data_IF_089154888216
#
_entry.id   IF_089154888216
#
_cell.length_a   1.000
_cell.length_b   1.000
_cell.length_c   1.000
_cell.angle_alpha   90.00
_cell.angle_beta   90.00
_cell.angle_gamma   90.00
#
_symmetry.space_group_name_H-M   'P 1'
#
loop_
_entity.id
_entity.type
_entity.pdbx_description
1 polymer ?
#
# COMPACT_ATOMS: atom_id res chain seq x y z
N UNK A 1 -32.14 -23.91 -9.93
CA UNK A 1 -31.50 -22.84 -10.23
C UNK A 1 -30.79 -21.93 -8.94
N UNK A 2 -30.02 -22.24 -8.88
CA UNK A 2 -28.72 -21.74 -8.03
C UNK A 2 -28.10 -20.34 -7.86
N UNK A 3 -28.98 -19.08 -7.62
CA UNK A 3 -28.96 -17.72 -7.67
C UNK A 3 -27.27 -16.89 -6.88
N UNK A 4 -26.70 -16.95 -7.64
CA UNK A 4 -25.31 -16.37 -7.33
C UNK A 4 -25.24 -15.00 -6.62
N UNK A 5 -24.80 -14.72 -5.35
CA UNK A 5 -24.78 -13.55 -4.77
C UNK A 5 -23.55 -13.04 -5.08
N UNK A 6 -23.27 -12.36 -6.00
CA UNK A 6 -22.07 -11.48 -6.04
C UNK A 6 -21.56 -10.43 -4.80
N UNK A 7 -20.79 -10.87 -4.19
CA UNK A 7 -20.92 -10.22 -2.95
C UNK A 7 -19.64 -8.40 -3.78
N UNK A 8 -20.18 -7.81 -3.24
CA UNK A 8 -19.92 -6.33 -3.65
C UNK A 8 -18.67 -6.26 -2.25
N UNK A 9 -18.01 -6.77 -2.23
CA UNK A 9 -16.82 -5.94 -1.40
C UNK A 9 -16.62 -4.77 -2.08
N UNK A 10 -17.49 -3.78 -1.48
CA UNK A 10 -17.51 -2.29 -1.57
C UNK A 10 -16.17 -2.49 -0.35
N UNK A 11 -15.02 -1.40 -0.52
CA UNK A 11 -13.88 -1.26 -0.04
C UNK A 11 -14.23 0.30 0.74
N UNK A 12 -14.60 0.18 2.28
CA UNK A 12 -15.11 0.91 3.05
C UNK A 12 -14.16 1.98 2.93
N UNK A 13 -14.54 3.12 2.23
CA UNK A 13 -13.60 4.15 2.35
C UNK A 13 -14.12 5.05 3.87
N UNK A 14 -13.10 4.47 4.90
CA UNK A 14 -13.60 5.74 5.91
C UNK A 14 -12.69 6.74 5.53
N UNK A 15 -13.16 7.76 6.58
CA UNK A 15 -12.63 9.52 5.91
C UNK A 15 -11.53 9.43 6.34
N UNK A 16 -10.52 9.91 5.25
CA UNK A 16 -9.45 9.79 5.61
C UNK A 16 -8.31 8.67 5.33
N UNK A 17 -9.29 7.26 5.66
CA UNK A 17 -8.26 6.14 4.69
C UNK A 17 -8.46 5.65 3.64
N UNK A 18 -7.47 5.03 2.86
CA UNK A 18 -7.64 3.99 1.60
C UNK A 18 -6.65 2.86 1.92
N UNK A 19 -7.26 1.97 1.48
CA UNK A 19 -6.60 0.49 1.94
C UNK A 19 -6.28 -0.19 0.63
N UNK A 20 -5.24 -1.11 0.74
CA UNK A 20 -5.34 -2.31 -0.29
C UNK A 20 -4.91 -3.31 -0.15
N UNK A 21 -5.57 -4.85 -0.32
CA UNK A 21 -4.59 -5.58 -0.63
C UNK A 21 -3.70 -5.95 -1.67
N UNK A 22 -2.52 -5.71 -1.87
CA UNK A 22 -1.12 -6.03 -2.53
C UNK A 22 -1.01 -7.67 -3.17
N UNK A 23 -1.51 -8.49 -1.78
CA UNK A 23 -1.27 -10.00 -2.41
C UNK A 23 -0.27 -10.71 -1.78
N UNK A 24 -0.21 -12.35 -1.86
CA UNK A 24 0.86 -12.51 -1.18
C UNK A 24 2.51 -12.48 -1.63
N UNK A 25 3.42 -12.75 -0.99
CA UNK A 25 4.70 -12.65 -1.45
C UNK A 25 5.59 -14.28 -1.46
N UNK A 26 6.39 -14.12 -2.15
CA UNK A 26 7.23 -15.58 -1.73
C UNK A 26 7.87 -15.41 -0.29
N UNK A 27 8.69 -14.47 0.18
CA UNK A 27 8.82 -14.15 1.50
C UNK A 27 8.81 -13.26 2.32
N UNK A 28 9.06 -12.84 3.71
CA UNK A 28 8.92 -11.77 4.15
C UNK A 28 10.34 -10.77 3.51
N UNK A 29 11.48 -11.46 3.56
CA UNK A 29 12.46 -10.50 2.89
C UNK A 29 11.95 -9.97 1.40
N UNK A 30 11.59 -10.93 0.47
CA UNK A 30 11.05 -9.75 -1.12
C UNK A 30 10.08 -9.41 -0.57
N UNK A 31 8.44 -9.69 0.61
CA UNK A 31 7.63 -8.50 0.97
C UNK A 31 8.35 -7.24 1.18
N UNK A 32 9.14 -6.95 1.79
CA UNK A 32 9.89 -5.70 2.41
C UNK A 32 10.67 -5.04 1.59
N UNK A 33 11.50 -6.09 0.04
CA UNK A 33 12.05 -5.45 -0.27
C UNK A 33 11.25 -4.62 -1.26
N UNK A 34 10.01 -4.73 -1.80
CA UNK A 34 8.73 -4.75 -2.41
C UNK A 34 8.44 -3.55 -2.23
N UNK A 35 8.23 -3.06 -0.91
CA UNK A 35 7.40 -1.87 -0.37
C UNK A 35 8.60 -1.14 -0.04
N UNK A 36 9.90 -1.22 0.15
CA UNK A 36 10.75 -0.19 -0.03
C UNK A 36 11.21 0.02 -1.52
N UNK A 37 10.70 -0.35 -2.56
CA UNK A 37 11.22 -0.11 -3.91
C UNK A 37 9.43 0.38 -4.39
N UNK A 38 8.86 0.29 -3.89
CA UNK A 38 7.39 1.09 -4.14
C UNK A 38 7.28 2.78 -3.58
N UNK A 39 7.86 2.92 -1.89
CA UNK A 39 8.49 4.13 -2.02
C UNK A 39 9.47 5.02 -2.08
N UNK A 40 10.42 4.16 -2.78
CA UNK A 40 11.49 4.67 -3.53
C UNK A 40 11.18 5.24 -4.49
N UNK A 41 10.47 4.20 -5.60
CA UNK A 41 10.21 4.92 -6.75
C UNK A 41 8.98 6.00 -6.58
N UNK A 42 7.61 6.00 -5.56
CA UNK A 42 7.07 7.45 -5.96
C UNK A 42 7.82 8.70 -5.35
N UNK A 43 9.02 8.51 -3.93
CA UNK A 43 9.26 9.75 -3.81
C UNK A 43 10.32 10.01 -5.00
N UNK A 44 11.23 8.98 -6.11
CA UNK A 44 11.92 9.88 -7.55
C UNK A 44 10.95 10.02 -8.21
N UNK A 45 9.48 10.37 -8.56
CA UNK A 45 8.53 10.72 -9.22
C UNK A 45 8.17 11.94 -8.65
N UNK A 46 7.87 12.19 -7.57
CA UNK A 46 7.66 13.69 -6.57
C UNK A 46 8.47 14.40 -6.39
N UNK A 47 7.80 15.27 -6.60
CA UNK A 47 8.82 16.75 -6.50
C UNK A 47 8.82 17.38 -5.33
N UNK A 48 8.27 16.58 -4.39
CA UNK A 48 8.43 17.55 -2.78
C UNK A 48 9.30 16.87 -1.71
N UNK A 49 9.49 17.32 -1.15
CA UNK A 49 10.21 16.78 -0.06
C UNK A 49 10.04 15.73 1.41
N UNK A 50 9.62 14.61 -0.04
CA UNK A 50 8.96 13.05 0.85
C UNK A 50 9.53 13.22 2.25
N UNK A 51 8.77 12.86 3.35
CA UNK A 51 9.51 12.56 4.39
C UNK A 51 10.18 11.71 4.36
N UNK A 52 10.75 11.12 6.01
CA UNK A 52 11.73 10.06 6.33
C UNK A 52 10.86 8.25 5.94
N UNK A 53 11.58 7.46 5.48
CA UNK A 53 10.61 6.34 5.31
C UNK A 53 11.53 5.54 6.46
N UNK A 54 10.54 5.10 7.30
CA UNK A 54 10.70 4.34 8.26
C UNK A 54 10.30 2.56 8.21
N UNK A 55 11.68 2.33 8.50
CA UNK A 55 11.48 0.75 7.95
C UNK A 55 11.49 0.23 9.55
N UNK A 56 11.04 -0.85 9.48
CA UNK A 56 10.68 -1.89 10.27
C UNK A 56 11.26 -3.27 10.44
N UNK A 57 10.50 -4.59 11.18
CA UNK A 57 10.81 -6.06 10.70
C UNK A 57 9.65 -6.48 9.90
N UNK A 58 8.71 -5.66 9.95
CA UNK A 58 7.17 -6.20 9.04
C UNK A 58 6.51 -4.53 8.26
N UNK A 59 7.08 -3.72 8.49
CA UNK A 59 6.65 -2.26 8.15
C UNK A 59 7.52 -1.38 7.84
N UNK A 60 7.03 -0.59 6.17
CA UNK A 60 7.46 0.64 5.26
C UNK A 60 6.80 1.14 5.44
N UNK A 61 7.00 2.49 5.87
CA UNK A 61 6.39 3.87 6.65
C UNK A 61 6.62 5.19 5.95
N UNK A 62 6.02 5.95 4.74
CA UNK A 62 6.31 6.82 4.37
C UNK A 62 5.40 8.30 4.32
N UNK A 63 6.56 9.19 5.47
CA UNK A 63 5.20 10.57 5.21
C UNK A 63 5.28 11.48 4.05
N UNK A 64 4.27 11.98 4.47
CA UNK A 64 4.13 13.32 3.80
C UNK A 64 4.47 13.20 2.36
N UNK A 65 3.74 12.30 1.27
CA UNK A 65 3.86 11.58 0.38
C UNK A 65 3.67 12.92 -0.95
N UNK A 66 3.20 14.30 -0.87
CA UNK A 66 2.85 14.94 -1.36
C UNK A 66 2.38 16.20 -0.55
N UNK A 67 1.87 17.77 -1.51
CA UNK A 67 1.59 19.01 -1.03
C UNK A 67 0.53 19.08 0.34
N UNK A 68 -0.47 17.37 0.07
CA UNK A 68 -1.79 17.43 0.52
C UNK A 68 -1.25 16.66 1.99
N UNK A 69 0.15 16.25 2.26
CA UNK A 69 0.53 15.21 3.60
C UNK A 69 0.20 14.44 3.34
N UNK A 70 -0.16 13.55 2.43
CA UNK A 70 -0.86 11.64 2.75
C UNK A 70 0.63 11.21 3.08
N UNK A 71 0.07 10.17 3.89
CA UNK A 71 0.76 9.12 4.85
C UNK A 71 0.63 7.98 4.07
N UNK A 72 1.69 7.25 3.99
CA UNK A 72 1.76 5.51 3.69
C UNK A 72 2.36 4.50 4.27
N UNK A 73 1.53 3.22 4.82
CA UNK A 73 1.99 2.36 5.60
C UNK A 73 1.93 0.94 4.52
N UNK A 74 3.15 0.49 3.79
CA UNK A 74 3.13 -1.25 3.72
C UNK A 74 3.37 -2.32 4.75
N UNK A 75 2.70 -2.73 5.06
CA UNK A 75 2.86 -3.85 5.79
C UNK A 75 2.77 -5.33 5.73
N UNK A 76 3.78 -5.77 5.96
CA UNK A 76 3.97 -7.36 5.49
C UNK A 76 3.37 -8.33 6.50
N UNK A 77 2.19 -9.36 6.41
CA UNK A 77 1.86 -9.64 7.65
C UNK A 77 2.11 -11.16 6.99
N UNK A 78 2.36 -12.40 7.92
CA UNK A 78 1.94 -13.79 7.50
C UNK A 78 0.44 -14.21 7.56
N UNK A 79 -0.30 -14.31 6.40
CA UNK A 79 -1.31 -14.83 6.37
C UNK A 79 -1.52 -16.32 5.80
N UNK A 80 -1.84 -17.09 5.89
CA UNK A 80 -1.93 -18.67 5.25
C UNK A 80 -1.35 -19.49 5.08
N UNK A 81 -0.01 -19.22 6.06
CA UNK A 81 1.06 -19.75 5.64
C UNK A 81 2.41 -18.84 4.59
N UNK A 82 1.95 -18.36 3.71
CA UNK A 82 2.52 -17.30 3.26
C UNK A 82 3.08 -15.91 3.91
N UNK A 83 3.53 -15.09 3.71
CA UNK A 83 3.53 -13.47 3.55
C UNK A 83 2.71 -12.53 2.55
N UNK A 84 1.71 -11.66 2.98
CA UNK A 84 0.68 -11.02 2.56
C UNK A 84 1.02 -9.22 2.31
N UNK A 85 1.23 -8.65 1.58
CA UNK A 85 1.48 -7.45 1.94
C UNK A 85 0.14 -6.55 1.98
N UNK A 86 -0.26 -5.62 2.34
CA UNK A 86 -1.47 -4.30 2.98
C UNK A 86 -0.85 -2.93 2.36
N UNK A 87 -1.43 -2.63 2.00
CA UNK A 87 -1.19 -0.84 1.67
C UNK A 87 -2.52 0.02 2.74
N UNK A 88 -2.02 0.85 3.39
CA UNK A 88 -2.71 1.73 3.85
C UNK A 88 -1.80 3.05 3.65
N UNK A 89 -3.38 4.27 3.09
CA UNK A 89 -3.18 5.33 2.84
C UNK A 89 -3.88 6.30 3.80
N UNK A 90 -3.26 7.27 4.43
CA UNK A 90 -4.12 8.26 4.84
C UNK A 90 -3.87 9.64 4.88
N UNK A 91 -4.94 9.99 4.63
CA UNK A 91 -5.19 11.81 4.47
C UNK A 91 -5.79 12.71 5.32
N UNK A 92 -5.93 14.00 5.71
CA UNK A 92 -6.59 14.78 6.59
C UNK A 92 -8.19 15.00 5.87
N UNK A 93 -7.98 14.85 4.85
CA UNK A 93 -9.37 15.25 4.13
C UNK A 93 -9.85 13.84 3.31
N UNK A 94 -9.34 13.35 2.50
CA UNK A 94 -9.90 12.34 1.75
C UNK A 94 -8.91 11.36 0.92
N UNK A 95 -8.60 10.35 1.39
CA UNK A 95 -7.87 9.79 1.08
C UNK A 95 -7.61 8.99 -0.56
N UNK A 96 -6.62 9.47 -1.44
CA UNK A 96 -6.82 9.65 -2.63
C UNK A 96 -6.67 7.77 -3.47
N UNK A 97 -7.57 7.20 -4.29
CA UNK A 97 -7.67 6.36 -4.69
C UNK A 97 -6.99 6.43 -5.37
N UNK A 98 -6.09 7.54 -6.43
CA UNK A 98 -4.97 7.37 -7.22
C UNK A 98 -3.87 6.81 -6.74
N UNK A 99 -3.62 7.53 -5.67
CA UNK A 99 -2.52 7.14 -5.04
C UNK A 99 -2.26 5.43 -5.00
N UNK A 100 -3.27 5.54 -3.89
CA UNK A 100 -3.55 3.69 -3.66
C UNK A 100 -3.57 2.88 -4.91
N UNK A 101 -3.86 3.03 -6.17
CA UNK A 101 -3.91 2.35 -7.01
C UNK A 101 -2.36 2.09 -7.78
N UNK A 102 -2.25 3.61 -7.74
CA UNK A 102 -1.20 3.70 -8.35
C UNK A 102 0.34 2.81 -7.81
N UNK A 103 0.08 3.09 -6.22
CA UNK A 103 1.37 2.45 -5.19
C UNK A 103 0.83 0.80 -5.51
N UNK A 104 -0.24 0.25 -5.35
CA UNK A 104 -0.60 -0.95 -5.82
C UNK A 104 -0.30 -1.33 -6.96
N UNK A 105 -0.33 -0.86 -8.38
CA UNK A 105 0.48 -1.23 -9.44
C UNK A 105 1.58 -1.71 -9.13
N UNK A 106 2.01 -0.43 -8.74
CA UNK A 106 3.96 -0.66 -8.93
C UNK A 106 4.58 -1.72 -7.63
N UNK A 107 3.87 -1.97 -6.91
CA UNK A 107 3.89 -3.18 -5.86
C UNK A 107 3.82 -4.39 -6.80
N UNK A 108 3.02 -4.60 -7.86
CA UNK A 108 2.70 -5.64 -8.68
C UNK A 108 3.76 -5.52 -9.68
N UNK A 109 4.21 -4.65 -9.84
CA UNK A 109 5.46 -4.92 -10.84
C UNK A 109 7.03 -5.45 -10.05
N UNK A 110 7.07 -5.39 -9.02
CA UNK A 110 7.90 -6.05 -8.46
C UNK A 110 7.75 -7.03 -7.69
N UNK A 111 6.85 -7.86 -8.20
CA UNK A 111 6.51 -9.48 -7.70
C UNK A 111 6.91 -10.65 -8.65
N UNK A 112 7.67 -10.40 -9.50
CA UNK A 112 8.06 -11.21 -10.34
C UNK A 112 9.74 -10.76 -10.88
#
# INVERSE_FOLDING_TARGET
MATLVAGLGGQAAAEGWAVADLGPTPDMEQCMVNAKRVFARFSLFNTFEVGDRTDDEWIVYQWDMNEAGDDAIIVCLETDGAPHAFLSIFSNDRAPAEIRDRLSEDFKTYRY
#
